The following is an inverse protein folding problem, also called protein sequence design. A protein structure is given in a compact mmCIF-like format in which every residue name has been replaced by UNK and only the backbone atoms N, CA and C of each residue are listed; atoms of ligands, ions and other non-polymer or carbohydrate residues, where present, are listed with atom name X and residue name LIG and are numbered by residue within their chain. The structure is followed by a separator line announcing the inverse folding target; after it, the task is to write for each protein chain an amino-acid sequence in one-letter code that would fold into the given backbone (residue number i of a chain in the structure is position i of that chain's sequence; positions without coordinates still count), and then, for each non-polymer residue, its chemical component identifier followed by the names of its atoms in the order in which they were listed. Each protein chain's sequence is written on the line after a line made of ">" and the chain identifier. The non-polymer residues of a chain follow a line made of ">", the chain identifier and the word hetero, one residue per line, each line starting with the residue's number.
data_IF_587643309901
#
_entry.id   IF_587643309901
#
_cell.length_a   1.000
_cell.length_b   1.000
_cell.length_c   1.000
_cell.angle_alpha   90.00
_cell.angle_beta   90.00
_cell.angle_gamma   90.00
#
_symmetry.space_group_name_H-M   'P 1'
#
loop_
_entity.id
_entity.type
_entity.pdbx_description
1 polymer ?
#
# COMPACT_ATOMS: atom_id res chain seq x y z
N UNK A 1 -19.90 40.16 -28.07
CA UNK A 1 -18.65 39.51 -28.23
C UNK A 1 -18.05 38.79 -26.80
N UNK A 2 -18.25 37.33 -27.54
CA UNK A 2 -18.59 36.72 -25.70
C UNK A 2 -17.17 35.55 -26.43
N UNK A 3 -15.86 35.47 -25.64
CA UNK A 3 -14.90 34.44 -26.14
C UNK A 3 -15.09 32.86 -25.30
N UNK A 4 -15.55 32.16 -26.04
CA UNK A 4 -15.12 30.95 -25.48
C UNK A 4 -14.15 30.78 -26.18
N UNK A 5 -13.56 30.22 -25.26
CA UNK A 5 -11.71 29.96 -25.27
C UNK A 5 -12.31 28.36 -24.96
N UNK A 6 -11.70 27.29 -26.40
CA UNK A 6 -11.69 25.85 -26.13
C UNK A 6 -10.61 26.07 -25.67
N UNK A 7 -10.66 25.01 -24.54
CA UNK A 7 -9.58 24.39 -23.63
C UNK A 7 -9.73 22.55 -24.32
N UNK A 8 -8.20 22.75 -25.00
CA UNK A 8 -7.85 21.83 -25.89
C UNK A 8 -6.94 20.78 -25.06
N UNK A 9 -7.34 19.51 -24.31
CA UNK A 9 -6.93 19.16 -24.01
C UNK A 9 -5.92 18.31 -24.71
N UNK A 10 -4.27 18.55 -24.93
CA UNK A 10 -3.59 17.26 -25.56
C UNK A 10 -2.86 16.50 -24.80
N UNK A 11 -3.62 15.21 -24.94
CA UNK A 11 -2.85 14.78 -24.56
C UNK A 11 -1.84 14.00 -24.78
N UNK A 12 -0.76 13.97 -24.26
CA UNK A 12 0.51 13.55 -24.34
C UNK A 12 0.41 12.68 -23.55
N UNK A 13 0.08 10.91 -24.56
CA UNK A 13 0.50 9.86 -24.10
C UNK A 13 1.52 9.42 -23.00
N UNK A 14 1.72 9.13 -22.42
CA UNK A 14 2.52 8.90 -21.71
C UNK A 14 3.24 7.11 -21.99
N UNK A 15 4.87 6.78 -22.68
CA UNK A 15 4.66 6.42 -22.95
C UNK A 15 5.75 5.60 -22.06
N UNK A 16 6.36 4.27 -21.56
CA UNK A 16 7.21 4.01 -20.65
C UNK A 16 8.00 3.42 -21.37
N UNK A 17 9.75 3.95 -21.47
CA UNK A 17 11.02 3.13 -22.15
C UNK A 17 11.06 2.10 -21.46
N UNK A 18 10.77 0.97 -22.98
CA UNK A 18 11.22 -0.44 -22.00
C UNK A 18 12.99 -0.75 -22.00
N UNK A 19 13.36 -0.74 -20.58
CA UNK A 19 14.69 -1.27 -20.78
C UNK A 19 15.92 -0.66 -20.05
N UNK A 20 15.75 -0.23 -18.98
CA UNK A 20 17.07 0.23 -18.25
C UNK A 20 16.98 -1.07 -16.96
N UNK A 21 17.69 -2.17 -16.88
CA UNK A 21 18.03 -2.96 -15.50
C UNK A 21 19.33 -2.57 -15.00
N UNK A 22 18.87 -1.84 -14.26
CA UNK A 22 20.36 -0.86 -13.60
C UNK A 22 20.59 -2.70 -12.49
N UNK A 23 21.51 -3.31 -13.42
CA UNK A 23 22.51 -4.27 -12.75
C UNK A 23 23.72 -3.39 -12.29
N UNK A 24 23.43 -2.83 -11.36
CA UNK A 24 24.58 -2.74 -10.47
C UNK A 24 24.84 -4.02 -10.06
N UNK A 25 26.46 -4.12 -11.03
CA UNK A 25 27.50 -5.13 -10.55
C UNK A 25 28.14 -4.23 -9.35
N UNK A 26 28.44 -4.88 -8.30
CA UNK A 26 29.38 -4.50 -7.27
C UNK A 26 30.32 -5.86 -7.35
N UNK A 27 31.55 -5.47 -7.97
CA UNK A 27 32.23 -6.26 -8.11
C UNK A 27 33.34 -6.42 -6.76
N UNK A 28 33.33 -6.77 -5.30
CA UNK A 28 34.02 -7.30 -4.42
C UNK A 28 35.04 -8.15 -4.51
N UNK A 29 36.10 -7.97 -4.81
CA UNK A 29 37.32 -8.56 -4.60
C UNK A 29 37.06 -9.90 -3.17
N UNK A 30 36.94 -10.94 -3.15
CA UNK A 30 37.16 -11.87 -2.34
C UNK A 30 38.54 -12.17 -2.09
N UNK A 31 39.83 -12.19 -1.57
CA UNK A 31 40.72 -12.23 -1.04
C UNK A 31 40.88 -13.19 0.41
N UNK A 32 41.45 -14.51 0.61
CA UNK A 32 41.05 -15.01 1.33
C UNK A 32 41.76 -14.95 2.85
N UNK A 33 40.98 -15.20 3.75
CA UNK A 33 41.53 -15.33 5.26
C UNK A 33 42.13 -16.68 5.24
N UNK A 34 43.70 -15.86 5.72
CA UNK A 34 44.23 -16.78 6.87
C UNK A 34 45.50 -16.33 7.43
N UNK A 35 46.08 -15.41 7.49
CA UNK A 35 47.27 -15.88 8.44
C UNK A 35 47.29 -14.75 9.78
N UNK A 36 47.55 -15.74 10.76
CA UNK A 36 47.95 -15.45 11.91
C UNK A 36 49.13 -14.66 12.94
N UNK A 37 48.52 -14.04 13.53
CA UNK A 37 49.12 -12.95 14.75
C UNK A 37 50.23 -12.03 14.57
N UNK A 38 51.10 -11.68 15.76
CA UNK A 38 50.58 -10.44 16.16
C UNK A 38 51.78 -9.82 16.59
N UNK A 39 51.63 -8.17 16.59
CA UNK A 39 52.65 -7.57 17.34
C UNK A 39 52.31 -6.18 18.22
N UNK A 40 52.36 -5.55 19.34
CA UNK A 40 51.94 -4.54 20.29
C UNK A 40 52.41 -3.34 20.21
N UNK A 41 51.83 -2.15 19.85
CA UNK A 41 52.32 -1.43 20.19
C UNK A 41 51.28 0.05 20.36
N UNK A 42 51.32 0.70 21.11
CA UNK A 42 49.77 1.46 21.40
C UNK A 42 49.94 2.84 21.19
N UNK A 43 48.82 2.93 20.29
CA UNK A 43 49.08 4.98 19.96
C UNK A 43 47.82 5.13 20.70
N UNK A 44 47.68 6.63 20.76
CA UNK A 44 46.63 7.27 21.84
C UNK A 44 45.25 7.31 21.18
N UNK A 45 44.61 6.18 21.43
CA UNK A 45 43.20 5.83 21.18
C UNK A 45 42.27 6.85 21.11
N UNK A 46 41.86 7.69 19.58
CA UNK A 46 40.56 8.25 19.75
C UNK A 46 39.78 7.11 20.13
N UNK A 47 39.28 6.94 21.19
CA UNK A 47 38.17 6.35 21.72
C UNK A 47 37.02 6.44 21.10
N UNK A 48 36.39 5.43 19.64
CA UNK A 48 35.57 5.73 18.98
C UNK A 48 34.29 5.62 19.72
N UNK A 49 33.31 6.54 19.69
CA UNK A 49 32.37 6.74 20.61
C UNK A 49 31.61 5.81 19.95
N UNK A 50 30.68 5.32 21.00
CA UNK A 50 29.83 4.30 20.53
C UNK A 50 28.70 4.50 19.53
N UNK A 51 28.54 3.77 18.44
CA UNK A 51 27.76 4.12 17.53
C UNK A 51 25.97 3.97 18.23
N UNK A 52 26.17 5.36 18.14
CA UNK A 52 24.01 5.01 19.25
C UNK A 52 23.27 4.18 18.36
N UNK A 53 22.58 3.40 19.04
CA UNK A 53 21.80 2.56 18.74
C UNK A 53 20.58 3.05 18.20
N UNK A 54 19.88 3.16 16.78
CA UNK A 54 18.67 3.79 16.22
C UNK A 54 17.79 2.57 16.43
N UNK A 55 16.87 3.69 17.45
CA UNK A 55 14.88 3.09 17.23
C UNK A 55 14.25 3.61 16.29
N UNK A 56 14.08 2.76 15.13
CA UNK A 56 13.29 3.47 14.17
C UNK A 56 11.73 3.22 14.71
N UNK A 57 11.32 2.68 15.57
CA UNK A 57 9.95 2.62 16.06
C UNK A 57 9.70 3.93 16.33
N UNK A 58 10.74 4.58 17.57
CA UNK A 58 10.41 5.87 17.88
C UNK A 58 9.95 7.39 17.01
N UNK A 59 10.95 6.93 15.54
CA UNK A 59 10.38 7.71 14.81
C UNK A 59 9.41 8.44 14.46
N UNK A 60 9.00 9.80 14.64
CA UNK A 60 7.45 10.54 14.39
C UNK A 60 7.09 10.14 12.82
N UNK A 61 7.99 9.95 12.24
CA UNK A 61 6.76 9.66 10.66
C UNK A 61 6.87 7.55 10.59
N UNK A 62 7.17 6.88 11.98
CA UNK A 62 7.44 5.44 11.86
C UNK A 62 5.68 5.47 12.70
N UNK A 63 5.50 6.03 14.03
CA UNK A 63 4.58 6.24 14.74
C UNK A 63 3.96 6.65 13.98
N UNK A 64 3.56 7.76 12.89
CA UNK A 64 2.39 8.43 11.82
C UNK A 64 2.32 7.14 10.98
N UNK A 65 3.00 6.64 10.29
CA UNK A 65 2.80 5.21 9.73
C UNK A 65 1.92 3.82 10.33
N UNK A 66 2.30 4.24 11.11
CA UNK A 66 1.94 2.84 11.91
C UNK A 66 -0.12 3.45 12.85
N UNK A 67 -0.19 4.85 13.23
CA UNK A 67 -1.61 5.19 13.52
C UNK A 67 -1.97 5.06 12.03
N UNK A 68 -1.80 5.99 11.41
CA UNK A 68 -2.52 5.94 9.69
C UNK A 68 -2.94 4.38 9.34
N UNK A 69 -2.21 3.29 9.40
CA UNK A 69 -1.98 2.06 8.70
C UNK A 69 -3.13 0.95 9.88
N UNK A 70 -2.97 1.51 11.43
CA UNK A 70 -3.94 1.04 12.05
C UNK A 70 -5.36 1.73 12.08
N UNK A 71 -5.50 2.54 11.25
CA UNK A 71 -7.02 2.97 11.35
C UNK A 71 -6.79 4.46 12.96
N UNK A 72 -6.24 4.63 13.19
CA UNK A 72 -6.29 5.42 13.95
C UNK A 72 -5.72 6.96 13.89
N UNK A 73 -6.77 7.88 14.76
CA UNK A 73 -6.13 9.11 14.45
C UNK A 73 -5.12 9.81 14.52
N UNK A 74 -4.14 10.93 13.71
CA UNK A 74 -3.02 11.11 13.81
C UNK A 74 -2.89 12.19 13.31
N UNK A 75 -1.72 13.30 13.51
CA UNK A 75 -1.00 14.82 12.97
C UNK A 75 -0.60 14.45 11.92
N UNK A 76 -1.03 15.38 10.90
CA UNK A 76 -0.01 14.93 9.70
C UNK A 76 1.28 15.81 9.95
N UNK A 77 2.26 15.63 8.90
CA UNK A 77 3.49 16.91 8.99
C UNK A 77 3.11 18.32 8.88
N UNK A 78 1.68 18.57 7.98
CA UNK A 78 1.37 19.48 8.50
C UNK A 78 0.25 20.39 9.37
N UNK A 79 0.36 19.53 10.49
CA UNK A 79 -0.75 19.67 11.67
C UNK A 79 -2.04 19.27 11.80
N UNK A 80 -2.19 18.88 10.48
CA UNK A 80 -3.59 18.73 10.87
C UNK A 80 -4.07 17.25 11.22
N UNK A 81 -5.43 17.50 12.01
CA UNK A 81 -5.57 16.53 12.57
C UNK A 81 -6.34 15.47 11.98
N UNK A 82 -6.42 13.76 11.65
CA UNK A 82 -7.03 12.81 11.09
C UNK A 82 -7.65 12.21 11.71
N UNK A 83 -8.91 11.95 11.60
CA UNK A 83 -9.87 11.12 13.06
C UNK A 83 -9.62 9.63 12.61
N UNK A 84 -9.89 8.82 13.72
CA UNK A 84 -9.97 7.55 14.03
C UNK A 84 -10.91 6.64 13.12
N UNK A 85 -10.26 5.79 12.37
CA UNK A 85 -11.75 5.02 11.84
C UNK A 85 -12.39 4.12 12.83
N UNK A 86 -13.93 4.79 12.52
CA UNK A 86 -14.91 4.29 13.54
C UNK A 86 -15.41 3.05 12.88
N UNK A 87 -16.31 2.11 12.85
CA UNK A 87 -17.16 1.18 12.42
C UNK A 87 -18.77 1.62 12.90
N UNK A 88 -19.29 1.88 11.66
CA UNK A 88 -20.33 2.85 11.66
C UNK A 88 -21.51 1.56 10.96
N UNK A 89 -22.49 1.35 11.55
CA UNK A 89 -23.77 0.54 11.17
C UNK A 89 -24.69 1.37 10.21
N UNK A 90 -24.65 1.43 9.18
CA UNK A 90 -24.73 2.40 8.23
C UNK A 90 -25.59 1.14 6.71
N UNK A 91 -26.77 1.24 6.03
CA UNK A 91 -27.41 0.64 5.26
C UNK A 91 -26.86 1.31 3.64
N UNK A 92 -25.43 0.69 3.45
CA UNK A 92 -25.20 1.26 2.21
C UNK A 92 -25.96 1.32 1.14
N UNK A 93 -27.22 1.15 0.92
CA UNK A 93 -28.31 0.84 -0.43
C UNK A 93 -27.63 0.24 -1.31
N UNK A 94 -26.29 -0.57 -1.63
CA UNK A 94 -25.73 -1.15 -2.56
C UNK A 94 -26.72 -2.31 -3.11
N UNK A 95 -26.66 -2.51 -4.13
CA UNK A 95 -27.09 -3.51 -5.38
C UNK A 95 -26.89 -5.03 -4.54
N UNK A 96 -25.87 -4.95 -3.88
CA UNK A 96 -25.24 -6.40 -3.85
C UNK A 96 -26.11 -6.41 -1.99
N UNK A 97 -26.78 -5.87 -1.40
CA UNK A 97 -27.44 -5.69 -0.57
C UNK A 97 -26.46 -6.36 1.03
N UNK A 98 -25.15 -5.11 0.79
CA UNK A 98 -24.28 -5.98 2.01
C UNK A 98 -24.99 -5.64 3.66
N UNK A 99 -26.16 -4.86 3.71
CA UNK A 99 -26.54 -4.55 4.88
C UNK A 99 -27.12 -5.98 5.65
N UNK A 100 -28.36 -6.41 4.26
CA UNK A 100 -29.48 -7.83 4.65
C UNK A 100 -28.51 -9.05 4.47
N UNK A 101 -27.83 -9.15 4.03
CA UNK A 101 -27.03 -10.47 3.36
C UNK A 101 -25.77 -10.73 4.90
N UNK A 102 -25.25 -9.98 5.31
CA UNK A 102 -24.18 -9.80 6.83
C UNK A 102 -25.02 -9.37 7.83
N UNK A 103 -24.58 -9.69 9.06
CA UNK A 103 -25.12 -9.28 10.16
C UNK A 103 -23.96 -8.17 10.86
N UNK A 104 -24.68 -7.38 11.39
CA UNK A 104 -24.00 -6.34 12.06
C UNK A 104 -22.40 -6.49 12.39
N UNK A 105 -22.68 -8.01 13.38
CA UNK A 105 -21.11 -8.69 14.03
C UNK A 105 -20.34 -8.60 12.85
N UNK A 106 -20.67 -9.30 11.85
CA UNK A 106 -19.70 -9.76 10.92
C UNK A 106 -19.04 -8.43 10.02
N UNK A 107 -19.90 -7.67 9.61
CA UNK A 107 -19.69 -6.39 9.04
C UNK A 107 -18.15 -5.87 10.05
N UNK A 108 -19.04 -5.71 11.31
CA UNK A 108 -18.02 -5.27 12.23
C UNK A 108 -16.40 -5.80 12.31
N UNK A 109 -16.42 -7.06 12.28
CA UNK A 109 -15.17 -7.91 12.23
C UNK A 109 -15.03 -8.25 11.17
N UNK A 110 -15.26 -7.89 9.90
CA UNK A 110 -14.02 -7.50 8.52
C UNK A 110 -13.84 -6.11 9.11
N UNK A 111 -14.77 -5.47 9.61
CA UNK A 111 -13.63 -4.03 9.66
C UNK A 111 -12.29 -4.03 10.59
N UNK A 112 -12.87 -4.77 11.39
CA UNK A 112 -11.62 -4.93 12.54
C UNK A 112 -10.46 -5.66 12.46
N UNK A 113 -10.72 -6.81 11.05
CA UNK A 113 -10.03 -7.79 10.48
C UNK A 113 -8.69 -7.03 9.68
N UNK A 114 -9.14 -5.94 8.91
CA UNK A 114 -8.81 -5.20 7.96
C UNK A 114 -7.62 -4.16 8.90
N UNK A 115 -8.01 -3.59 9.56
CA UNK A 115 -7.46 -2.68 10.56
C UNK A 115 -6.65 -3.05 11.38
N UNK A 116 -6.68 -4.41 11.93
CA UNK A 116 -6.06 -5.40 12.72
C UNK A 116 -4.35 -5.50 11.95
N UNK A 117 -4.56 -5.79 10.82
CA UNK A 117 -3.28 -5.68 10.28
C UNK A 117 -2.22 -4.73 10.11
N UNK A 118 -2.26 -3.49 10.52
CA UNK A 118 -1.63 -2.27 11.01
C UNK A 118 -0.31 -2.30 9.88
N UNK A 119 -0.35 -2.74 8.75
CA UNK A 119 0.51 -3.52 7.34
C UNK A 119 -0.42 -2.67 6.48
N UNK A 120 0.37 -1.66 5.31
CA UNK A 120 -0.05 -1.70 4.38
C UNK A 120 -0.27 -2.85 3.00
N UNK A 121 1.20 -3.51 3.14
CA UNK A 121 1.34 -4.47 2.07
C UNK A 121 0.11 -5.94 2.65
N UNK A 122 0.08 -6.06 4.25
CA UNK A 122 -0.75 -6.91 4.31
C UNK A 122 -2.24 -6.50 4.02
N UNK A 123 -2.40 -5.21 4.55
CA UNK A 123 -3.51 -4.33 4.18
C UNK A 123 -4.55 -4.96 2.65
N UNK A 124 -3.37 -4.87 1.46
CA UNK A 124 -3.70 -4.67 0.00
C UNK A 124 -3.25 -6.42 -0.06
N UNK A 125 -2.56 -7.03 0.30
CA UNK A 125 -2.68 -8.38 0.31
C UNK A 125 -4.11 -9.01 0.43
N UNK A 126 -4.42 -8.57 1.57
CA UNK A 126 -6.20 -8.77 2.25
C UNK A 126 -7.11 -8.77 1.10
N UNK A 127 -6.98 -7.35 0.47
CA UNK A 127 -7.75 -6.92 -0.29
C UNK A 127 -8.01 -7.44 -1.68
N UNK A 128 -6.63 -7.74 -1.97
CA UNK A 128 -6.35 -8.35 -3.14
C UNK A 128 -6.86 -10.10 -3.00
N UNK A 129 -6.89 -10.91 -2.25
CA UNK A 129 -7.17 -11.99 -2.24
C UNK A 129 -8.69 -12.29 -2.00
N UNK A 130 -9.44 -10.85 -2.00
CA UNK A 130 -11.18 -10.30 -2.59
C UNK A 130 -11.38 -10.39 -3.61
N UNK A 131 -10.63 -10.04 -4.37
CA UNK A 131 -10.67 -9.38 -5.67
C UNK A 131 -10.47 -10.25 -7.12
N UNK A 132 -11.35 -11.08 -7.98
CA UNK A 132 -11.34 -11.88 -8.60
C UNK A 132 -11.23 -11.26 -9.93
N UNK A 133 -10.37 -11.00 -10.93
CA UNK A 133 -10.37 -10.73 -12.28
C UNK A 133 -11.29 -11.66 -13.33
N UNK A 134 -12.40 -11.19 -13.88
CA UNK A 134 -12.89 -11.78 -14.64
C UNK A 134 -13.50 -11.37 -15.98
N UNK A 135 -13.39 -11.99 -17.20
CA UNK A 135 -13.65 -11.50 -18.61
C UNK A 135 -15.33 -10.84 -18.63
N UNK A 136 -15.23 -9.85 -19.49
CA UNK A 136 -16.69 -9.89 -19.47
C UNK A 136 -17.79 -10.51 -19.91
N UNK A 137 -18.82 -10.70 -19.56
CA UNK A 137 -19.82 -11.62 -19.87
C UNK A 137 -20.45 -11.34 -21.19
N UNK A 138 -20.68 -10.19 -21.44
CA UNK A 138 -21.63 -9.36 -22.23
C UNK A 138 -20.80 -8.21 -22.90
N UNK A 139 -20.91 -7.95 -24.32
CA UNK A 139 -20.90 -6.64 -24.93
C UNK A 139 -21.77 -5.70 -25.27
N UNK A 140 -22.10 -4.85 -25.25
CA UNK A 140 -23.29 -3.95 -25.97
C UNK A 140 -22.65 -3.53 -27.38
N UNK A 141 -23.00 -3.32 -28.23
CA UNK A 141 -22.63 -3.03 -29.05
C UNK A 141 -22.62 -1.38 -29.42
N UNK A 142 -21.57 -0.59 -29.76
CA UNK A 142 -21.48 0.77 -29.06
C UNK A 142 -20.56 0.58 -30.68
N UNK A 143 -20.46 2.44 -30.59
CA UNK A 143 -19.84 3.12 -31.99
C UNK A 143 -18.66 2.52 -31.77
N UNK A 144 -17.82 2.45 -32.66
CA UNK A 144 -15.92 1.36 -33.23
C UNK A 144 -15.31 2.21 -32.50
N UNK A 145 -15.21 3.67 -32.56
CA UNK A 145 -14.79 4.67 -31.65
C UNK A 145 -13.85 4.64 -30.51
N UNK A 146 -14.33 3.25 -29.69
CA UNK A 146 -13.75 2.90 -28.35
C UNK A 146 -13.87 1.61 -28.31
N UNK A 147 -12.22 1.04 -27.97
CA UNK A 147 -12.10 -0.20 -27.70
C UNK A 147 -13.43 -0.69 -26.26
N UNK A 148 -14.11 -2.00 -26.56
CA UNK A 148 -14.25 -2.19 -25.12
C UNK A 148 -13.83 -3.01 -23.98
N UNK A 149 -13.92 -2.60 -22.96
CA UNK A 149 -13.58 -3.64 -21.38
C UNK A 149 -13.59 -4.75 -21.80
N UNK A 150 -12.10 -5.41 -22.08
CA UNK A 150 -12.70 -6.58 -21.93
C UNK A 150 -12.52 -7.93 -20.68
N UNK A 151 -12.10 -6.78 -19.36
CA UNK A 151 -12.07 -7.30 -17.96
C UNK A 151 -13.11 -6.82 -17.16
N UNK A 152 -13.44 -7.83 -16.42
CA UNK A 152 -14.68 -7.24 -15.41
C UNK A 152 -13.70 -7.45 -14.26
N UNK A 153 -14.05 -6.84 -12.63
CA UNK A 153 -13.70 -7.93 -11.57
C UNK A 153 -15.07 -7.97 -10.71
N UNK A 154 -15.05 -9.01 -9.84
CA UNK A 154 -15.86 -9.77 -9.00
C UNK A 154 -14.84 -9.49 -7.22
N UNK A 155 -15.85 -9.00 -6.28
CA UNK A 155 -15.42 -8.69 -5.25
C UNK A 155 -16.14 -9.59 -4.35
N UNK A 156 -15.54 -9.90 -3.55
CA UNK A 156 -15.63 -10.87 -2.14
C UNK A 156 -15.72 -10.47 -0.89
N UNK A 157 -16.63 -11.36 0.01
CA UNK A 157 -16.39 -10.88 1.29
C UNK A 157 -16.07 -11.79 2.02
N UNK A 158 -14.86 -11.58 3.11
CA UNK A 158 -14.40 -13.22 3.60
C UNK A 158 -16.13 -13.49 4.88
N UNK A 159 -16.51 -14.40 4.26
CA UNK A 159 -17.52 -14.78 5.21
C UNK A 159 -17.19 -16.33 6.25
N UNK A 160 -17.24 -15.65 7.46
CA UNK A 160 -17.27 -17.02 8.64
C UNK A 160 -18.12 -17.58 8.19
N UNK A 161 -18.38 -18.95 7.70
CA UNK A 161 -19.34 -19.82 7.74
C UNK A 161 -19.62 -20.52 9.43
N UNK A 162 -20.33 -20.38 10.24
CA UNK A 162 -20.31 -21.03 11.30
C UNK A 162 -21.15 -22.27 10.67
N UNK A 163 -20.81 -23.44 10.65
CA UNK A 163 -20.46 -24.85 10.46
C UNK A 163 -21.31 -25.28 11.96
#
# INVERSE_FOLDING_TARGET
>A
MSNTEDFSDSGSEYQPIPGEIHTESETDTSCDENIMMPSSLSEPGTSKSRKRSINKENWTVNKRKLLRNSGKGYVTKMGVEKNTKIFENIDCGCPKKCYTLFTENERQEMFESFWNLKDFNQQNAFLYALVQKASVNRKRPKDLSRAGKNVSFKYFLKSHIMT
#
